data_IF_025309003197
#
_entry.id   IF_025309003197
#
_cell.length_a   1.000
_cell.length_b   1.000
_cell.length_c   1.000
_cell.angle_alpha   90.00
_cell.angle_beta   90.00
_cell.angle_gamma   90.00
#
_symmetry.space_group_name_H-M   'P 1'
#
loop_
_entity.id
_entity.type
_entity.pdbx_description
1 polymer ?
#
# COMPACT_ATOMS: atom_id res chain seq x y z
N UNK A 1 -43.36 -30.63 -54.19
CA UNK A 1 -44.46 -29.95 -54.80
C UNK A 1 -43.71 -28.46 -54.05
N UNK A 2 -43.06 -27.72 -54.89
CA UNK A 2 -44.22 -26.53 -55.56
C UNK A 2 -43.49 -25.31 -54.93
N UNK A 3 -42.49 -24.44 -55.08
CA UNK A 3 -42.40 -23.23 -56.07
C UNK A 3 -43.30 -21.83 -55.35
N UNK A 4 -42.23 -21.69 -55.20
CA UNK A 4 -42.67 -19.84 -55.98
C UNK A 4 -41.90 -18.94 -55.16
N UNK A 5 -40.58 -18.41 -55.56
CA UNK A 5 -40.11 -17.10 -56.94
C UNK A 5 -40.68 -16.36 -57.02
N UNK A 6 -40.35 -15.18 -56.68
CA UNK A 6 -39.98 -14.11 -57.66
C UNK A 6 -40.41 -12.96 -56.78
N UNK A 7 -38.78 -12.01 -56.93
CA UNK A 7 -38.36 -10.99 -58.06
C UNK A 7 -38.80 -9.96 -58.43
N UNK A 8 -37.66 -8.71 -58.26
CA UNK A 8 -37.29 -7.72 -58.67
C UNK A 8 -38.37 -6.15 -58.73
N UNK A 9 -38.06 -4.73 -58.43
CA UNK A 9 -36.73 -4.40 -59.74
C UNK A 9 -36.92 -3.10 -58.74
N UNK A 10 -35.68 -2.27 -58.70
CA UNK A 10 -34.97 -0.71 -59.59
C UNK A 10 -35.86 0.37 -59.14
N UNK A 11 -35.20 1.48 -58.76
CA UNK A 11 -35.02 2.27 -59.52
C UNK A 11 -34.19 3.45 -58.72
N UNK A 12 -33.07 3.87 -59.13
CA UNK A 12 -32.49 4.59 -59.17
C UNK A 12 -32.65 6.43 -59.03
N UNK A 13 -32.37 7.38 -58.48
CA UNK A 13 -32.36 8.67 -58.26
C UNK A 13 -31.13 9.61 -57.71
N UNK A 14 -30.24 9.89 -58.52
CA UNK A 14 -29.36 10.63 -58.30
C UNK A 14 -30.15 12.34 -58.61
N UNK A 15 -29.30 12.93 -57.84
CA UNK A 15 -29.55 14.80 -57.57
C UNK A 15 -28.70 15.44 -56.30
N UNK A 16 -27.86 15.92 -56.81
CA UNK A 16 -27.57 17.19 -57.01
C UNK A 16 -27.37 17.94 -55.61
N UNK A 17 -25.44 18.20 -55.75
CA UNK A 17 -25.27 19.28 -54.74
C UNK A 17 -26.01 20.85 -54.99
N UNK A 18 -25.53 21.07 -53.28
CA UNK A 18 -25.33 22.55 -53.35
C UNK A 18 -24.21 22.75 -52.06
N UNK A 19 -23.35 23.03 -52.32
CA UNK A 19 -22.35 23.80 -51.53
C UNK A 19 -23.22 24.85 -50.53
N UNK A 20 -22.44 24.70 -49.64
CA UNK A 20 -23.09 26.23 -48.83
C UNK A 20 -21.73 26.28 -47.86
N UNK A 21 -21.10 27.56 -48.34
CA UNK A 21 -19.44 27.97 -47.26
C UNK A 21 -20.29 28.34 -46.06
N UNK A 22 -19.53 27.60 -44.96
CA UNK A 22 -19.84 28.00 -43.91
C UNK A 22 -18.48 29.37 -43.00
N UNK A 23 -18.65 30.46 -43.17
CA UNK A 23 -18.22 31.27 -43.02
C UNK A 23 -17.23 31.04 -41.53
N UNK A 24 -15.90 30.86 -41.73
CA UNK A 24 -14.96 31.00 -40.15
C UNK A 24 -14.44 32.03 -39.96
N UNK A 25 -15.59 32.60 -38.97
CA UNK A 25 -15.21 33.66 -37.86
C UNK A 25 -14.74 32.81 -36.17
N UNK A 26 -13.42 33.00 -36.30
CA UNK A 26 -12.83 32.85 -35.09
C UNK A 26 -13.00 33.52 -34.21
N UNK A 27 -13.78 33.48 -33.30
CA UNK A 27 -13.52 33.98 -32.13
C UNK A 27 -12.01 34.08 -31.49
N UNK A 28 -11.97 35.39 -30.53
CA UNK A 28 -10.85 35.09 -30.05
C UNK A 28 -10.94 34.81 -28.81
N UNK A 29 -10.74 33.77 -28.31
CA UNK A 29 -10.15 33.58 -26.96
C UNK A 29 -9.43 34.69 -26.00
N UNK A 30 -10.24 34.83 -25.12
CA UNK A 30 -10.05 35.91 -23.30
C UNK A 30 -9.03 34.90 -22.74
N UNK A 31 -7.52 35.73 -22.91
CA UNK A 31 -6.65 35.06 -21.92
C UNK A 31 -7.40 35.29 -20.43
N UNK A 32 -7.22 33.80 -19.54
CA UNK A 32 -7.45 33.51 -18.73
C UNK A 32 -5.98 34.35 -17.72
N UNK A 33 -6.60 34.40 -16.30
CA UNK A 33 -5.54 35.02 -15.66
C UNK A 33 -5.29 33.89 -14.79
N UNK A 34 -3.56 33.94 -14.64
CA UNK A 34 -3.31 33.35 -13.90
C UNK A 34 -3.38 32.69 -12.61
N UNK A 35 -3.75 31.41 -12.75
CA UNK A 35 -4.28 31.00 -11.28
C UNK A 35 -2.72 30.64 -10.53
N UNK A 36 -2.62 31.73 -9.50
CA UNK A 36 -1.38 31.58 -8.85
C UNK A 36 -1.89 30.76 -7.45
N UNK A 37 -1.59 29.54 -7.18
CA UNK A 37 -2.19 28.70 -6.29
C UNK A 37 -0.54 28.15 -6.03
N UNK A 38 0.26 28.73 -5.19
CA UNK A 38 1.59 28.37 -4.59
C UNK A 38 1.03 27.38 -3.49
N UNK A 39 1.49 26.03 -3.29
CA UNK A 39 1.35 25.36 -2.32
C UNK A 39 1.90 25.34 -1.00
N UNK A 40 1.03 25.42 -0.10
CA UNK A 40 1.24 25.96 1.42
C UNK A 40 2.03 24.86 1.45
N UNK A 41 3.32 25.11 1.63
CA UNK A 41 3.64 24.16 2.67
C UNK A 41 3.66 23.47 4.12
N UNK A 42 3.13 22.98 4.72
CA UNK A 42 2.97 22.69 6.49
C UNK A 42 3.94 23.23 6.78
N UNK A 43 4.23 24.52 7.93
CA UNK A 43 5.36 24.68 8.56
C UNK A 43 6.26 24.00 9.16
N UNK A 44 7.33 23.36 8.93
CA UNK A 44 8.02 22.39 10.11
C UNK A 44 7.43 22.70 11.16
N UNK A 45 7.42 21.63 12.27
CA UNK A 45 7.12 21.53 13.90
C UNK A 45 8.62 22.00 14.13
N UNK A 46 8.92 22.52 15.11
CA UNK A 46 10.28 22.97 15.66
C UNK A 46 10.80 21.30 16.29
N UNK A 47 11.80 21.19 15.38
CA UNK A 47 12.24 19.92 16.11
C UNK A 47 12.90 20.12 17.45
N UNK A 48 12.37 19.93 18.79
CA UNK A 48 13.69 19.64 19.48
C UNK A 48 14.65 18.63 19.52
N UNK A 49 16.13 19.52 19.16
CA UNK A 49 17.00 18.47 18.97
C UNK A 49 17.38 16.82 19.41
N UNK A 50 16.82 16.16 18.96
CA UNK A 50 17.19 15.13 19.79
C UNK A 50 18.07 14.69 19.57
N UNK A 51 18.58 13.56 20.88
CA UNK A 51 20.17 13.76 20.95
C UNK A 51 21.22 12.61 20.18
N UNK A 52 21.80 13.50 20.08
CA UNK A 52 22.70 12.55 18.61
C UNK A 52 23.27 11.42 18.96
N UNK A 53 22.38 10.02 18.80
CA UNK A 53 22.73 8.65 18.73
C UNK A 53 23.83 8.24 18.07
N UNK A 54 24.91 7.59 17.78
CA UNK A 54 25.70 7.24 17.24
C UNK A 54 25.43 6.20 16.14
N UNK A 55 25.66 6.13 14.77
CA UNK A 55 25.14 5.09 14.15
C UNK A 55 24.86 4.10 14.32
N UNK A 56 25.72 3.58 14.83
CA UNK A 56 25.97 2.34 15.57
C UNK A 56 24.79 1.69 16.51
N UNK A 57 24.29 2.46 17.16
CA UNK A 57 23.35 2.33 18.11
C UNK A 57 22.21 2.68 17.66
N UNK A 58 21.74 3.38 16.30
CA UNK A 58 20.34 3.27 15.57
C UNK A 58 20.05 1.88 15.82
N UNK A 59 18.59 1.88 15.85
CA UNK A 59 17.62 1.00 15.23
C UNK A 59 16.34 1.64 14.68
N UNK A 60 16.47 0.91 13.43
CA UNK A 60 15.06 1.19 12.48
C UNK A 60 14.15 -0.04 12.58
N UNK A 61 13.18 0.22 12.94
CA UNK A 61 11.62 -0.08 12.93
C UNK A 61 10.90 -0.03 11.96
N UNK A 62 10.67 -1.11 11.36
CA UNK A 62 10.21 -1.48 9.98
C UNK A 62 8.52 -2.19 10.05
N UNK A 63 7.69 -1.50 10.41
CA UNK A 63 6.17 -2.02 10.47
C UNK A 63 5.84 -2.36 9.38
N UNK A 64 5.05 -3.34 9.87
CA UNK A 64 3.67 -3.82 8.83
C UNK A 64 2.63 -3.29 9.34
N UNK A 65 1.20 -3.33 8.58
CA UNK A 65 0.21 -2.13 8.68
C UNK A 65 -1.33 -3.13 9.63
N UNK A 66 -1.85 -4.15 8.25
CA UNK A 66 -2.41 -4.90 8.62
C UNK A 66 -2.27 -6.17 9.48
N UNK A 67 -3.02 -5.69 10.57
CA UNK A 67 -3.17 -7.10 11.31
C UNK A 67 -1.59 -6.60 13.04
N UNK A 68 -0.88 -5.49 12.54
CA UNK A 68 0.38 -5.05 12.94
C UNK A 68 -0.04 -3.81 13.90
N UNK A 69 -0.40 -3.04 12.92
CA UNK A 69 -0.85 -1.82 14.04
C UNK A 69 -2.53 -1.16 13.65
N UNK A 70 -3.17 -1.90 12.83
CA UNK A 70 -4.30 -1.72 12.41
C UNK A 70 -4.63 -2.75 12.04
N UNK A 71 -6.05 -3.04 12.09
CA UNK A 71 -7.04 -3.98 11.13
C UNK A 71 -8.36 -3.47 10.48
N UNK A 72 -9.00 -4.01 9.86
CA UNK A 72 -10.21 -3.67 9.25
C UNK A 72 -11.21 -4.22 10.43
N UNK A 73 -12.16 -3.13 10.70
CA UNK A 73 -12.80 -3.71 11.79
C UNK A 73 -14.33 -5.10 10.98
N UNK A 74 -14.13 -5.22 10.03
CA UNK A 74 -14.82 -6.33 9.22
C UNK A 74 -13.79 -7.08 8.18
N UNK A 75 -13.82 -8.64 8.92
CA UNK A 75 -12.75 -9.66 7.85
C UNK A 75 -13.40 -9.47 6.84
N UNK A 76 -12.32 -9.61 5.39
CA UNK A 76 -12.65 -9.37 4.19
C UNK A 76 -12.64 -8.26 3.84
N UNK A 77 -13.29 -7.08 4.58
CA UNK A 77 -13.16 -5.57 3.76
C UNK A 77 -12.49 -5.38 2.90
N UNK A 78 -11.08 -5.59 3.29
CA UNK A 78 -10.36 -4.92 2.11
C UNK A 78 -11.06 -5.86 0.38
N UNK A 79 -11.72 -6.44 0.31
CA UNK A 79 -12.32 -6.97 -1.23
C UNK A 79 -13.31 -5.55 -1.37
N UNK A 80 -13.81 -5.07 -0.53
CA UNK A 80 -15.02 -3.66 -1.02
C UNK A 80 -13.93 -3.27 -1.79
N UNK A 81 -12.99 -3.15 -1.98
CA UNK A 81 -12.18 -1.76 -2.41
C UNK A 81 -11.27 -3.00 -3.64
N UNK A 82 -11.01 -3.69 -3.61
CA UNK A 82 -9.94 -4.63 -4.32
C UNK A 82 -10.29 -5.40 -5.33
N UNK A 83 -11.75 -6.08 -5.10
CA UNK A 83 -12.38 -6.47 -6.04
C UNK A 83 -13.29 -5.35 -7.09
N UNK A 84 -13.80 -4.46 -7.25
CA UNK A 84 -14.20 -3.34 -7.81
C UNK A 84 -12.72 -2.91 -8.65
N UNK A 85 -11.87 -2.56 -8.19
CA UNK A 85 -10.25 -1.97 -8.49
C UNK A 85 -9.81 -3.03 -9.42
N UNK A 86 -9.70 -4.06 -9.54
CA UNK A 86 -9.49 -6.20 -10.57
C UNK A 86 -10.30 -5.34 -11.55
N UNK A 87 -11.84 -5.98 -11.34
CA UNK A 87 -12.92 -5.13 -12.60
C UNK A 87 -12.36 -4.30 -13.16
N UNK A 88 -11.89 -3.33 -12.47
CA UNK A 88 -11.95 -1.65 -13.23
C UNK A 88 -10.92 -1.45 -14.48
N UNK A 89 -9.83 -2.74 -13.65
CA UNK A 89 -8.47 -2.51 -14.69
C UNK A 89 -8.11 -3.42 -15.52
N UNK A 90 -8.73 -4.73 -14.81
CA UNK A 90 -8.54 -6.25 -15.76
C UNK A 90 -9.61 -6.79 -16.81
N UNK A 91 -10.84 -5.87 -16.08
CA UNK A 91 -12.24 -6.55 -16.28
C UNK A 91 -12.98 -7.60 -15.61
N UNK A 92 -12.09 -8.44 -14.24
CA UNK A 92 -12.46 -9.18 -13.80
C UNK A 92 -11.56 -9.33 -12.56
N UNK A 93 -12.20 -9.64 -11.14
CA UNK A 93 -11.65 -9.73 -9.82
C UNK A 93 -11.05 -11.47 -9.70
N UNK A 94 -10.69 -12.61 -11.26
CA UNK A 94 -10.59 -13.49 -11.18
C UNK A 94 -10.81 -14.34 -9.93
N UNK A 95 -9.82 -15.21 -9.10
CA UNK A 95 -9.92 -16.12 -7.99
C UNK A 95 -10.01 -15.28 -6.21
N UNK A 96 -10.20 -13.89 -6.46
CA UNK A 96 -9.36 -13.09 -5.63
C UNK A 96 -10.54 -13.24 -3.91
N UNK A 97 -12.08 -13.81 -4.42
CA UNK A 97 -12.84 -14.21 -3.53
C UNK A 97 -12.42 -15.13 -2.52
N UNK A 98 -11.70 -16.01 -3.23
CA UNK A 98 -11.59 -17.22 -2.50
C UNK A 98 -10.40 -17.20 -1.65
N UNK A 99 -9.44 -16.54 -1.90
CA UNK A 99 -7.69 -16.18 -1.99
C UNK A 99 -7.92 -15.74 0.01
N UNK A 100 -6.60 -16.67 0.51
CA UNK A 100 -5.83 -15.82 1.99
C UNK A 100 -4.78 -14.80 1.06
N UNK A 101 -4.81 -13.62 1.88
CA UNK A 101 -3.83 -12.48 0.86
C UNK A 101 -2.81 -11.85 2.06
N UNK A 102 -3.06 -12.30 3.68
CA UNK A 102 -2.10 -12.12 4.71
C UNK A 102 -0.68 -11.90 4.36
N UNK A 103 -0.40 -11.21 4.55
CA UNK A 103 1.24 -11.04 4.41
C UNK A 103 2.16 -10.97 2.84
N UNK A 104 1.01 -10.79 2.23
CA UNK A 104 1.26 -10.51 0.80
C UNK A 104 1.63 -9.08 0.10
N UNK A 105 2.16 -9.15 -0.87
CA UNK A 105 2.35 -7.80 -1.62
C UNK A 105 1.04 -7.72 -2.34
N UNK A 106 0.68 -6.42 -2.47
CA UNK A 106 -0.38 -6.28 -3.93
C UNK A 106 0.01 -6.67 -4.99
N UNK A 107 1.32 -6.20 -5.86
CA UNK A 107 1.76 -6.80 -6.85
C UNK A 107 0.98 -8.12 -6.48
N UNK A 108 1.87 -8.95 -5.49
CA UNK A 108 1.96 -10.46 -5.65
C UNK A 108 0.34 -11.04 -5.15
N UNK A 109 -0.53 -10.05 -4.63
CA UNK A 109 -2.38 -10.64 -4.98
C UNK A 109 -2.69 -10.51 -6.01
N UNK A 110 -2.24 -9.12 -6.71
CA UNK A 110 -2.92 -9.12 -8.36
C UNK A 110 -2.46 -10.25 -9.05
N UNK A 111 -1.09 -10.80 -9.12
CA UNK A 111 -0.45 -11.64 -9.73
C UNK A 111 -1.26 -13.32 -9.24
N UNK A 112 -1.38 -13.64 -8.38
CA UNK A 112 -2.00 -14.31 -7.90
C UNK A 112 -3.84 -14.47 -8.45
N UNK A 113 -4.31 -13.13 -8.34
CA UNK A 113 -5.74 -13.45 -8.30
C UNK A 113 -6.28 -13.34 -9.95
N UNK A 114 -5.13 -13.31 -10.77
CA UNK A 114 -5.45 -13.19 -11.97
C UNK A 114 -4.61 -14.33 -12.77
N UNK A 115 -3.76 -14.95 -12.07
CA UNK A 115 -3.28 -16.17 -12.64
C UNK A 115 -3.91 -17.70 -13.74
N UNK A 116 -5.20 -17.30 -13.39
CA UNK A 116 -5.59 -18.29 -14.32
C UNK A 116 -6.77 -17.33 -15.17
N UNK A 117 -6.56 -15.95 -15.59
CA UNK A 117 -7.24 -15.28 -16.80
C UNK A 117 -6.66 -14.52 -17.45
N UNK A 118 -5.02 -15.23 -17.37
CA UNK A 118 -4.05 -15.45 -18.77
C UNK A 118 -3.09 -13.67 -18.64
N UNK A 119 -3.48 -13.18 -17.18
CA UNK A 119 -2.41 -11.79 -17.30
C UNK A 119 -1.13 -12.54 -16.54
N UNK A 120 -0.23 -11.84 -17.32
CA UNK A 120 1.16 -11.96 -17.10
C UNK A 120 1.46 -11.25 -15.83
N UNK A 121 2.74 -10.72 -14.86
CA UNK A 121 3.35 -9.75 -14.36
C UNK A 121 3.75 -8.58 -14.86
N UNK A 122 4.51 -8.60 -16.36
CA UNK A 122 4.69 -8.28 -17.40
C UNK A 122 3.25 -7.14 -17.41
N UNK A 123 1.92 -7.77 -17.92
CA UNK A 123 0.90 -7.18 -18.22
C UNK A 123 0.10 -6.26 -16.70
N UNK A 124 0.42 -6.94 -15.82
CA UNK A 124 -0.26 -5.95 -14.71
C UNK A 124 0.82 -4.77 -14.31
N UNK A 125 2.70 -5.03 -14.37
CA UNK A 125 3.46 -3.46 -14.47
C UNK A 125 2.88 -2.57 -15.67
N UNK A 126 2.76 -3.08 -16.68
CA UNK A 126 2.31 -2.04 -17.85
C UNK A 126 1.22 -1.25 -17.67
N UNK A 127 0.28 -1.10 -16.24
CA UNK A 127 -0.95 -1.17 -15.81
C UNK A 127 -1.18 -0.40 -14.46
N UNK A 128 0.36 -0.59 -14.03
CA UNK A 128 0.94 -0.29 -12.40
C UNK A 128 -0.09 1.24 -12.26
N UNK A 129 0.22 1.95 -12.37
CA UNK A 129 -0.19 3.39 -12.36
C UNK A 129 -2.00 3.38 -12.70
N UNK A 130 -2.42 2.57 -13.34
CA UNK A 130 -3.76 2.83 -13.69
C UNK A 130 -4.52 2.25 -12.50
N UNK A 131 -3.66 0.77 -11.94
CA UNK A 131 -4.10 0.05 -10.92
C UNK A 131 -4.00 0.80 -9.25
N UNK A 132 -2.89 1.52 -9.17
CA UNK A 132 -2.68 2.58 -8.36
C UNK A 132 -4.50 3.82 -7.99
N UNK A 133 -4.18 4.09 -8.99
CA UNK A 133 -5.69 5.45 -9.42
C UNK A 133 -6.90 4.36 -9.54
N UNK A 134 -7.12 3.58 -9.44
CA UNK A 134 -8.02 2.69 -9.21
C UNK A 134 -8.29 2.23 -7.58
N UNK A 135 -6.90 1.81 -7.31
CA UNK A 135 -7.27 1.40 -5.96
C UNK A 135 -7.62 2.19 -5.10
N UNK A 136 -6.83 3.58 -5.32
CA UNK A 136 -7.24 4.59 -4.44
C UNK A 136 -8.69 5.35 -4.81
N UNK A 137 -9.05 4.74 -5.73
CA UNK A 137 -10.89 5.85 -5.71
C UNK A 137 -11.58 4.27 -5.09
N UNK A 138 -11.28 3.00 -5.56
CA UNK A 138 -11.82 2.28 -4.25
C UNK A 138 -11.91 2.18 -2.75
N UNK A 139 -10.90 2.41 -3.10
CA UNK A 139 -10.37 2.51 -1.44
C UNK A 139 -11.10 3.83 -0.41
N UNK A 140 -10.88 5.09 -1.07
CA UNK A 140 -11.34 6.24 -0.52
C UNK A 140 -13.22 6.00 -0.18
N UNK A 141 -13.46 5.59 -1.64
CA UNK A 141 -14.68 5.16 -1.45
C UNK A 141 -15.44 4.08 -0.69
N UNK A 142 -15.04 3.15 -0.22
CA UNK A 142 -15.05 1.95 1.02
C UNK A 142 -14.74 3.05 1.76
N UNK A 143 -13.89 3.40 1.92
CA UNK A 143 -13.49 4.19 3.75
C UNK A 143 -14.09 5.24 3.89
N UNK A 144 -15.21 6.17 3.05
CA UNK A 144 -16.03 7.24 3.24
C UNK A 144 -16.60 7.59 4.54
N UNK A 145 -16.71 6.78 5.06
CA UNK A 145 -17.60 7.15 6.21
C UNK A 145 -16.56 6.66 7.86
N UNK A 146 -15.33 6.64 7.44
CA UNK A 146 -14.20 6.91 7.79
C UNK A 146 -13.32 6.15 9.05
N UNK A 147 -13.04 6.13 10.30
CA UNK A 147 -12.67 5.50 11.27
C UNK A 147 -13.52 3.96 11.33
N UNK A 148 -14.61 3.66 10.58
CA UNK A 148 -14.98 2.90 11.41
C UNK A 148 -14.77 1.83 10.27
N UNK A 149 -13.95 1.89 9.02
CA UNK A 149 -13.75 1.49 8.11
C UNK A 149 -12.42 0.14 9.07
N UNK A 150 -11.91 0.89 9.91
CA UNK A 150 -10.11 0.35 10.26
C UNK A 150 -10.74 0.70 11.98
N UNK A 151 -10.03 -0.36 12.52
CA UNK A 151 -10.06 0.23 13.76
C UNK A 151 -8.44 0.03 14.33
N UNK A 152 -7.88 0.31 15.35
CA UNK A 152 -6.41 0.88 15.90
C UNK A 152 -6.49 -0.14 16.74
N UNK A 153 -5.24 -1.10 16.52
CA UNK A 153 -5.04 -2.38 17.23
C UNK A 153 -4.95 -1.78 18.98
N UNK A 154 -4.68 -2.56 19.95
CA UNK A 154 -4.76 -2.44 21.35
C UNK A 154 -3.09 -1.85 21.81
N UNK A 155 -2.83 -0.53 22.32
CA UNK A 155 -1.59 -0.38 22.87
C UNK A 155 -0.93 0.18 21.57
N UNK A 156 -1.28 0.24 20.56
CA UNK A 156 0.39 0.92 18.97
C UNK A 156 -0.22 2.20 19.42
N UNK A 157 -0.61 3.27 19.45
CA UNK A 157 -0.61 4.34 19.63
C UNK A 157 0.53 4.85 20.86
N UNK A 158 0.47 4.59 22.28
CA UNK A 158 1.01 4.42 23.09
C UNK A 158 2.79 3.80 22.85
N UNK A 159 2.37 2.81 21.97
CA UNK A 159 3.83 1.96 21.88
C UNK A 159 4.88 2.69 21.04
N UNK A 160 3.78 3.35 20.23
CA UNK A 160 4.58 4.09 19.06
C UNK A 160 4.67 5.44 19.45
N UNK A 161 4.56 6.72 20.66
CA UNK A 161 4.65 7.32 21.07
C UNK A 161 5.83 6.88 22.30
N UNK A 162 5.85 6.07 22.92
CA UNK A 162 7.04 6.01 23.62
C UNK A 162 8.12 5.28 22.53
N UNK A 163 8.38 4.46 21.68
CA UNK A 163 9.09 4.43 20.06
C UNK A 163 9.69 5.96 20.10
N UNK A 164 8.82 6.88 19.46
CA UNK A 164 9.40 8.28 19.08
C UNK A 164 9.91 9.53 20.28
N UNK A 165 9.68 8.86 21.51
CA UNK A 165 10.80 9.51 22.23
C UNK A 165 12.12 8.93 22.82
N UNK A 166 11.94 8.04 22.11
CA UNK A 166 13.33 7.13 22.20
C UNK A 166 14.50 7.58 21.44
N UNK A 167 15.49 8.17 21.98
CA UNK A 167 16.56 8.48 20.71
C UNK A 167 16.73 8.11 19.21
N UNK A 168 17.23 6.45 20.21
CA UNK A 168 17.91 5.46 19.26
C UNK A 168 16.92 4.63 18.44
N UNK A 169 15.77 4.99 18.03
CA UNK A 169 14.57 4.17 17.30
C UNK A 169 13.60 5.36 16.70
N UNK A 170 13.95 4.41 15.10
CA UNK A 170 13.35 4.95 14.43
C UNK A 170 12.64 4.50 13.35
N UNK A 171 10.86 4.92 12.97
CA UNK A 171 9.91 4.04 12.68
C UNK A 171 10.11 4.45 10.83
N UNK A 172 10.10 3.76 9.63
CA UNK A 172 9.30 3.31 8.42
C UNK A 172 8.61 2.39 8.69
N UNK A 173 7.49 2.23 7.20
CA UNK A 173 6.44 1.18 7.09
C UNK A 173 7.50 0.81 6.03
N UNK A 174 6.96 -1.03 6.29
CA UNK A 174 7.50 -2.36 5.62
C UNK A 174 6.38 -2.91 5.29
N UNK A 175 5.27 -2.84 4.09
CA UNK A 175 4.02 -3.25 4.10
C UNK A 175 3.42 -4.07 2.77
N UNK A 176 2.71 -4.67 2.93
CA UNK A 176 2.34 -5.33 1.73
C UNK A 176 1.53 -4.11 0.73
N UNK A 177 1.02 -3.19 1.29
CA UNK A 177 0.10 -2.52 0.65
C UNK A 177 1.08 -1.67 -0.23
N UNK A 178 0.23 -0.93 -1.35
CA UNK A 178 0.47 -0.14 -2.29
C UNK A 178 1.04 1.42 -1.37
N UNK A 179 1.75 1.81 -1.88
CA UNK A 179 2.62 3.37 -1.14
C UNK A 179 1.46 4.09 -0.81
N UNK A 180 0.38 4.53 -1.71
CA UNK A 180 -0.88 5.62 -1.20
C UNK A 180 -1.84 5.01 -0.32
N UNK A 181 -2.02 3.77 -0.43
CA UNK A 181 -3.35 2.84 0.22
C UNK A 181 -2.86 2.98 1.54
N UNK A 182 -1.01 2.81 2.15
CA UNK A 182 -0.41 2.61 3.21
C UNK A 182 -0.86 4.01 4.13
N UNK A 183 -0.07 5.34 3.29
CA UNK A 183 -0.24 6.31 4.30
C UNK A 183 -1.61 6.90 4.60
N UNK A 184 -2.82 6.35 3.24
CA UNK A 184 -3.93 7.06 3.44
C UNK A 184 -5.15 6.22 5.27
N UNK A 185 -4.33 4.76 4.96
CA UNK A 185 -4.51 3.91 6.40
C UNK A 185 -4.43 4.85 7.82
N UNK A 186 -2.75 5.40 7.58
CA UNK A 186 -1.88 5.94 8.72
C UNK A 186 -2.61 7.33 8.44
N UNK A 187 -3.17 8.20 7.58
CA UNK A 187 -3.62 9.20 8.07
C UNK A 187 -4.98 9.09 8.27
N UNK A 188 -5.71 8.13 7.95
CA UNK A 188 -7.04 7.68 8.78
C UNK A 188 -7.20 7.36 9.96
N UNK A 189 -6.04 6.95 10.62
CA UNK A 189 -5.75 6.68 12.00
C UNK A 189 -5.04 7.33 12.37
N UNK A 190 -4.44 8.34 11.94
CA UNK A 190 -3.96 9.72 12.62
C UNK A 190 -2.46 9.41 13.33
N UNK A 191 -1.86 8.14 12.61
CA UNK A 191 -0.29 7.54 12.80
C UNK A 191 0.79 8.29 12.18
N UNK A 192 0.74 8.43 11.11
CA UNK A 192 1.20 9.46 9.62
C UNK A 192 2.35 9.73 10.42
N UNK A 193 2.61 10.66 11.90
CA UNK A 193 3.65 11.71 12.24
C UNK A 193 4.45 10.55 12.66
N UNK A 194 3.96 9.67 13.51
CA UNK A 194 5.66 8.02 14.08
C UNK A 194 6.07 7.75 12.78
N UNK A 195 6.15 8.07 11.58
CA UNK A 195 6.85 7.10 10.30
C UNK A 195 7.81 8.60 10.01
N UNK A 196 8.91 8.77 10.52
CA UNK A 196 10.37 9.46 10.33
C UNK A 196 11.03 9.48 9.09
N UNK A 197 11.05 7.96 8.89
CA UNK A 197 11.66 7.63 7.55
C UNK A 197 10.74 6.73 6.24
N UNK A 198 11.71 7.15 5.17
CA UNK A 198 11.08 6.29 4.39
C UNK A 198 10.68 4.70 4.00
N UNK A 199 9.79 4.86 4.17
CA UNK A 199 9.17 2.99 3.74
C UNK A 199 9.55 2.35 2.82
N UNK A 200 8.80 0.89 2.61
CA UNK A 200 8.90 -0.04 1.06
C UNK A 200 7.49 -0.66 1.14
N UNK A 201 6.71 -0.92 -0.19
CA UNK A 201 5.34 -0.63 -0.28
C UNK A 201 5.32 -1.61 -1.03
N UNK A 202 3.90 -2.32 -1.16
CA UNK A 202 3.47 -3.76 -1.95
C UNK A 202 3.64 -3.59 -3.52
N UNK A 203 3.55 -2.39 -3.88
CA UNK A 203 3.50 -1.98 -5.44
C UNK A 203 4.85 -1.64 -5.85
N UNK A 204 5.81 -2.21 -4.86
CA UNK A 204 7.30 -2.01 -5.90
C UNK A 204 7.83 -3.46 -5.87
N UNK A 205 7.49 -4.49 -5.54
CA UNK A 205 7.98 -6.10 -5.48
C UNK A 205 6.96 -7.04 -5.56
N UNK A 206 6.97 -8.09 -6.25
CA UNK A 206 6.04 -9.32 -6.23
C UNK A 206 5.92 -9.56 -5.08
N UNK A 207 7.75 -10.13 -4.53
CA UNK A 207 8.19 -11.12 -3.21
C UNK A 207 8.64 -9.96 -2.45
N UNK A 208 7.78 -10.34 -1.02
CA UNK A 208 7.90 -9.08 0.23
C UNK A 208 9.11 -9.15 0.53
N UNK A 209 10.11 -10.09 0.46
CA UNK A 209 11.44 -10.27 0.66
C UNK A 209 12.19 -9.22 0.43
N UNK A 210 11.90 -8.71 -1.09
CA UNK A 210 12.77 -7.63 -1.56
C UNK A 210 12.83 -6.12 -1.02
N UNK A 211 11.93 -6.23 -0.25
CA UNK A 211 11.14 -4.47 0.12
C UNK A 211 11.77 -4.31 1.72
N UNK A 212 12.82 -4.77 2.68
CA UNK A 212 13.38 -4.65 3.59
C UNK A 212 14.63 -3.69 3.06
N UNK A 213 15.53 -4.94 1.73
CA UNK A 213 16.21 -4.24 0.73
C UNK A 213 16.23 -2.76 0.49
N UNK A 214 15.03 -2.40 -0.16
CA UNK A 214 14.17 -1.22 -0.55
C UNK A 214 14.23 -0.05 0.72
N UNK A 215 13.37 -0.19 1.36
CA UNK A 215 13.36 0.90 2.27
C UNK A 215 15.18 0.87 3.26
N UNK A 216 15.69 0.08 3.18
CA UNK A 216 17.19 0.30 3.57
C UNK A 216 17.86 1.16 2.74
N UNK A 217 17.76 0.95 1.73
CA UNK A 217 18.32 2.49 0.51
C UNK A 217 18.01 3.45 0.49
N UNK A 218 16.69 3.72 0.48
CA UNK A 218 16.03 4.86 0.92
C UNK A 218 16.17 5.53 2.19
N UNK A 219 16.49 4.72 3.44
CA UNK A 219 17.09 5.58 4.80
C UNK A 219 18.24 5.68 4.16
N UNK A 220 19.24 4.98 3.56
CA UNK A 220 20.59 5.42 3.58
C UNK A 220 21.03 6.98 3.01
N UNK A 221 20.05 6.84 1.97
CA UNK A 221 19.74 8.29 0.93
C UNK A 221 19.26 9.24 2.19
N UNK A 222 18.33 9.19 2.66
CA UNK A 222 17.97 9.80 3.83
C UNK A 222 18.71 10.18 4.77
N UNK A 223 19.11 9.23 5.33
CA UNK A 223 20.12 9.69 6.64
C UNK A 223 21.50 10.46 6.46
N UNK A 224 21.93 9.83 5.22
CA UNK A 224 23.27 9.75 4.51
C UNK A 224 24.49 8.99 5.29
N UNK A 225 23.99 7.66 5.54
CA UNK A 225 24.94 6.50 6.34
C UNK A 225 23.99 5.37 6.25
N UNK A 226 25.06 4.38 5.59
CA UNK A 226 24.73 3.15 5.40
C UNK A 226 24.72 2.43 6.79
N UNK A 227 23.26 1.79 7.66
CA UNK A 227 23.25 1.08 8.58
C UNK A 227 23.13 -0.63 7.70
N UNK A 228 24.18 -1.29 9.14
CA UNK A 228 23.91 -3.12 8.57
C UNK A 228 22.38 -3.55 9.28
N UNK A 229 22.24 -4.58 8.25
CA UNK A 229 21.00 -5.71 8.29
C UNK A 229 20.36 -5.93 9.86
N UNK A 230 21.42 -5.72 10.66
CA UNK A 230 20.84 -6.15 11.82
C UNK A 230 20.71 -5.50 12.93
N UNK A 231 21.01 -3.98 12.17
CA UNK A 231 20.10 -2.67 13.07
C UNK A 231 18.57 -2.73 12.44
N UNK A 232 18.20 -3.23 11.49
CA UNK A 232 16.79 -3.47 11.26
C UNK A 232 16.06 -4.08 12.19
N UNK A 233 15.02 -3.97 12.48
CA UNK A 233 13.87 -5.05 13.12
C UNK A 233 12.31 -4.85 12.09
N UNK A 234 11.86 -5.68 12.03
CA UNK A 234 10.99 -5.66 11.07
C UNK A 234 9.91 -6.21 12.29
N UNK A 235 9.00 -5.59 12.30
CA UNK A 235 8.17 -6.14 13.34
C UNK A 235 6.45 -6.26 12.46
N UNK A 236 5.94 -7.55 12.70
CA UNK A 236 4.63 -8.01 11.66
C UNK A 236 4.22 -9.16 12.46
N UNK A 237 2.33 -9.80 12.17
CA UNK A 237 2.05 -10.38 12.36
C UNK A 237 1.71 -11.99 11.38
N UNK A 238 2.74 -12.01 10.69
CA UNK A 238 2.61 -12.92 9.61
C UNK A 238 3.96 -14.03 9.75
N UNK A 239 3.80 -15.56 9.18
CA UNK A 239 5.17 -15.68 8.59
C UNK A 239 5.85 -15.04 7.66
N UNK A 240 5.32 -14.29 6.65
CA UNK A 240 6.24 -13.48 5.47
C UNK A 240 6.67 -12.27 6.50
N UNK A 241 6.46 -11.72 7.50
CA UNK A 241 7.07 -10.40 8.10
C UNK A 241 8.69 -11.02 8.56
N UNK A 242 8.52 -11.90 8.92
CA UNK A 242 9.18 -13.02 9.86
C UNK A 242 10.24 -13.32 8.36
N UNK A 243 9.88 -14.21 7.43
CA UNK A 243 10.58 -14.79 6.31
C UNK A 243 11.61 -13.35 5.77
N UNK A 244 10.58 -12.00 5.21
CA UNK A 244 11.45 -11.05 5.24
C UNK A 244 12.68 -10.35 5.66
N UNK A 245 12.07 -9.98 6.59
CA UNK A 245 13.36 -10.14 8.06
C UNK A 245 14.55 -10.85 7.82
N UNK A 246 14.67 -12.07 7.88
CA UNK A 246 15.73 -12.83 7.61
C UNK A 246 16.33 -13.22 6.18
N UNK A 247 15.70 -12.71 5.63
CA UNK A 247 16.07 -12.92 4.44
C UNK A 247 16.92 -11.81 3.87
N UNK A 248 16.93 -10.54 4.52
CA UNK A 248 17.84 -9.18 4.62
C UNK A 248 18.45 -9.40 5.27
N UNK A 249 18.65 -9.84 6.30
CA UNK A 249 19.81 -10.32 7.95
C UNK A 249 19.37 -9.13 8.88
N UNK A 250 17.78 -8.87 8.84
CA UNK A 250 17.44 -7.87 9.80
C UNK A 250 16.71 -8.70 11.24
N UNK A 251 16.53 -8.31 12.23
CA UNK A 251 15.61 -8.76 13.17
C UNK A 251 14.07 -8.71 13.30
N UNK A 252 13.95 -9.67 13.54
CA UNK A 252 12.18 -9.89 13.54
C UNK A 252 11.42 -10.19 14.68
N UNK A 253 10.63 -9.22 15.23
CA UNK A 253 9.77 -9.36 16.21
C UNK A 253 8.18 -9.71 15.95
N UNK A 254 7.86 -10.48 15.77
CA UNK A 254 6.58 -11.21 15.65
C UNK A 254 5.39 -10.76 16.75
N UNK A 255 4.38 -10.21 16.06
CA UNK A 255 3.14 -9.94 17.20
C UNK A 255 1.82 -11.00 16.96
N UNK A 256 1.71 -11.26 17.83
CA UNK A 256 0.28 -12.39 18.26
C UNK A 256 -1.33 -11.30 17.99
N UNK A 257 -1.08 -10.19 16.65
CA UNK A 257 -2.32 -9.54 16.77
C UNK A 257 -3.19 -10.17 15.87
N UNK A 258 -2.39 -10.60 14.57
CA UNK A 258 -3.12 -11.10 13.53
C UNK A 258 -4.19 -11.90 13.59
N UNK A 259 -5.24 -11.96 12.58
CA UNK A 259 -6.53 -12.82 12.83
C UNK A 259 -6.47 -14.49 11.76
N UNK A 260 -5.11 -14.69 11.03
CA UNK A 260 -4.96 -15.55 10.24
C UNK A 260 -4.10 -16.47 11.11
N UNK A 261 -2.93 -16.34 11.43
CA UNK A 261 -2.02 -17.06 11.94
C UNK A 261 -2.19 -17.44 13.48
N UNK A 262 -2.34 -18.72 14.41
CA UNK A 262 -2.28 -18.71 15.62
C UNK A 262 -0.39 -18.37 16.31
N UNK A 263 -0.10 -17.69 17.58
CA UNK A 263 0.91 -17.50 18.18
C UNK A 263 1.79 -19.07 17.88
N UNK A 264 1.76 -20.37 17.38
CA UNK A 264 2.66 -21.50 17.42
C UNK A 264 2.67 -21.04 15.82
N UNK A 265 1.94 -20.98 15.10
CA UNK A 265 2.62 -20.44 13.38
C UNK A 265 3.63 -20.11 13.36
N UNK A 266 3.38 -18.67 13.91
CA UNK A 266 4.81 -17.51 14.21
C UNK A 266 6.18 -17.91 15.22
N UNK A 267 5.97 -18.86 15.88
CA UNK A 267 6.68 -19.23 16.71
C UNK A 267 7.68 -20.30 15.82
N UNK A 268 7.11 -21.23 15.14
CA UNK A 268 7.23 -22.31 14.28
C UNK A 268 8.48 -21.42 12.99
N UNK A 269 7.92 -20.29 12.81
CA UNK A 269 8.98 -19.47 12.05
C UNK A 269 9.77 -19.06 12.73
N UNK A 270 10.47 -19.29 13.48
CA UNK A 270 11.88 -18.95 15.00
C UNK A 270 11.66 -17.44 14.77
N UNK A 271 11.07 -16.17 15.17
CA UNK A 271 11.33 -14.88 14.87
C UNK A 271 12.36 -14.75 16.20
N UNK A 272 12.80 -13.34 15.91
CA UNK A 272 14.14 -13.66 16.90
C UNK A 272 13.56 -13.20 18.46
N UNK A 273 11.88 -12.01 18.01
CA UNK A 273 11.26 -11.99 19.62
C UNK A 273 9.70 -12.27 19.37
N UNK A 274 8.93 -12.44 20.39
CA UNK A 274 7.49 -12.86 19.94
C UNK A 274 6.62 -11.81 21.21
N UNK A 275 5.93 -11.39 20.55
CA UNK A 275 4.49 -10.43 21.58
C UNK A 275 3.54 -10.63 21.27
N UNK A 276 2.89 -11.01 22.19
CA UNK A 276 1.08 -11.19 22.25
C UNK A 276 0.47 -10.31 21.57
N UNK A 277 0.94 -8.86 21.94
CA UNK A 277 0.36 -7.59 21.19
C UNK A 277 1.11 -6.33 21.85
N UNK A 278 0.48 -4.89 21.34
CA UNK A 278 1.33 -4.03 21.40
C UNK A 278 1.40 -3.08 23.47
N UNK A 279 -0.14 -3.98 23.68
CA UNK A 279 -0.22 -2.87 24.67
C UNK A 279 0.13 -3.09 26.34
N UNK A 280 1.67 -3.30 26.10
CA UNK A 280 2.75 -2.88 27.13
C UNK A 280 3.88 -1.67 26.76
N UNK A 281 3.91 -0.65 26.37
CA UNK A 281 4.94 0.02 25.90
C UNK A 281 6.22 -0.02 26.43
N UNK A 282 6.35 -0.22 27.81
CA UNK A 282 7.12 -0.51 28.64
C UNK A 282 8.14 -2.49 28.11
N UNK A 283 7.16 -3.23 28.09
CA UNK A 283 7.38 -4.81 27.63
C UNK A 283 7.81 -4.43 26.28
N UNK A 284 7.93 -3.76 24.96
CA UNK A 284 7.79 -3.87 23.72
C UNK A 284 9.38 -3.02 23.99
N UNK A 285 9.22 -1.70 24.79
CA UNK A 285 10.90 -1.25 24.80
C UNK A 285 12.15 -1.81 25.48
N UNK A 286 11.31 -2.80 26.09
CA UNK A 286 12.23 -3.53 26.80
C UNK A 286 13.04 -5.07 25.64
N UNK A 287 12.09 -5.41 24.83
CA UNK A 287 11.95 -6.44 23.84
C UNK A 287 12.84 -5.84 22.45
N UNK A 288 12.38 -4.89 22.12
CA UNK A 288 13.43 -4.02 21.04
C UNK A 288 14.62 -4.04 21.53
N UNK A 289 15.33 -3.55 23.22
CA UNK A 289 16.16 -3.67 23.49
C UNK A 289 16.92 -5.09 23.56
N UNK A 290 16.65 -5.83 23.42
CA UNK A 290 17.13 -7.05 22.82
C UNK A 290 17.54 -7.48 21.61
N UNK A 291 17.02 -7.06 20.73
CA UNK A 291 17.59 -6.92 19.33
C UNK A 291 18.64 -5.96 18.92
#
# INVERSE_FOLDING_TARGET
>A
MMNGSISENRESKSEHMSEDKCDDRRVPASPRPPVSSSPVSPSPIPESPRPRVSPSALRILLWDIDGTLIRSARTGAFKDYTIPMLEGVFGTSGRLAEMQVSGMTDLQLVAEALRDEGFTQQHILERIDLLRERYMEEMKRATANGAEFFELLPGVRETLEAIAAHPRYHSALLTGNIEPAAYLKMDLMKLSAFFDLPGAFGDESHDRRDLPAFAAERIKEHLGVALEPHQFIVIGDTPNDIDCARHFGARALAVGTGRLYQTQDLLDCNPDEFLPNLSDPDLVLQTLGKL
#
